data_IF_972241707093
#
_entry.id   IF_972241707093
#
_cell.length_a   1.000
_cell.length_b   1.000
_cell.length_c   1.000
_cell.angle_alpha   90.00
_cell.angle_beta   90.00
_cell.angle_gamma   90.00
#
_symmetry.space_group_name_H-M   'P 1'
#
loop_
_entity.id
_entity.type
_entity.pdbx_description
1 polymer ?
#
# COMPACT_ATOMS: atom_id res chain seq x y z
N UNK A 1 -9.01 12.17 -9.20
CA UNK A 1 -9.68 13.20 -7.94
C UNK A 1 -11.17 12.76 -7.66
N UNK A 2 -11.63 11.74 -8.20
CA UNK A 2 -12.62 11.38 -7.33
C UNK A 2 -12.69 10.90 -5.79
N UNK A 3 -11.75 9.90 -5.49
CA UNK A 3 -11.36 10.18 -4.02
C UNK A 3 -10.80 11.21 -2.93
N UNK A 4 -10.34 12.20 -3.82
CA UNK A 4 -10.16 13.33 -3.13
C UNK A 4 -11.63 14.54 -3.24
N UNK A 5 -12.44 14.44 -3.63
CA UNK A 5 -13.68 14.86 -3.88
C UNK A 5 -14.53 14.41 -2.83
N UNK A 6 -14.40 12.71 -2.46
CA UNK A 6 -15.56 12.75 -2.06
C UNK A 6 -15.25 11.90 -0.64
N UNK A 7 -14.03 12.49 -0.22
CA UNK A 7 -13.10 12.39 1.01
C UNK A 7 -13.98 13.94 1.47
N UNK A 8 -13.31 14.93 0.87
CA UNK A 8 -13.85 16.27 1.22
C UNK A 8 -15.25 17.10 1.83
N UNK A 9 -15.66 16.00 0.58
CA UNK A 9 -17.37 16.39 1.45
C UNK A 9 -18.03 15.11 2.32
N UNK A 10 -17.39 14.43 2.63
CA UNK A 10 -17.61 13.37 3.71
C UNK A 10 -17.24 14.18 5.10
N UNK A 11 -15.75 14.94 5.03
CA UNK A 11 -15.71 15.79 6.40
C UNK A 11 -15.91 17.27 6.17
N UNK A 12 -16.97 17.41 4.90
CA UNK A 12 -17.83 19.12 5.06
C UNK A 12 -18.28 19.20 6.28
N UNK A 13 -18.20 20.50 6.65
CA UNK A 13 -18.15 20.83 8.05
C UNK A 13 -18.13 20.17 9.71
N UNK A 14 -16.86 19.88 9.85
CA UNK A 14 -16.67 18.73 10.71
C UNK A 14 -15.00 19.35 11.30
N UNK A 15 -14.63 19.45 12.42
CA UNK A 15 -13.17 19.46 13.16
C UNK A 15 -12.46 18.86 12.02
N UNK A 16 -12.41 17.89 11.30
CA UNK A 16 -11.85 17.31 10.51
C UNK A 16 -10.91 17.49 9.12
N UNK A 17 -11.28 18.48 8.64
CA UNK A 17 -10.95 18.79 7.55
C UNK A 17 -9.48 19.67 7.87
N UNK A 18 -8.92 19.49 8.85
CA UNK A 18 -7.75 20.08 9.08
C UNK A 18 -6.23 19.26 9.42
N UNK A 19 -7.07 17.64 8.96
CA UNK A 19 -6.00 16.65 9.36
C UNK A 19 -5.54 16.17 8.10
N UNK A 20 -4.53 15.22 7.90
CA UNK A 20 -4.06 14.91 6.78
C UNK A 20 -4.92 13.77 6.44
N UNK A 21 -4.51 13.36 5.24
CA UNK A 21 -5.54 12.18 4.94
C UNK A 21 -5.04 10.88 5.92
N UNK A 22 -3.34 10.85 6.10
CA UNK A 22 -2.96 9.68 7.05
C UNK A 22 -3.49 9.85 8.59
N UNK A 23 -3.31 10.64 8.81
CA UNK A 23 -4.17 10.86 10.25
C UNK A 23 -5.55 10.59 10.45
N UNK A 24 -6.36 10.60 9.32
CA UNK A 24 -7.49 10.58 9.24
C UNK A 24 -8.14 9.05 9.60
N UNK A 25 -7.32 8.23 7.99
CA UNK A 25 -7.66 7.04 8.06
C UNK A 25 -6.88 6.11 9.74
N UNK A 26 -5.36 6.42 10.41
CA UNK A 26 -4.98 5.66 10.92
C UNK A 26 -5.81 5.84 12.03
N UNK A 27 -6.79 6.93 12.15
CA UNK A 27 -7.43 7.35 13.74
C UNK A 27 -9.33 7.22 13.31
N UNK A 28 -9.30 6.27 12.81
CA UNK A 28 -10.98 6.12 12.08
C UNK A 28 -11.96 5.43 13.27
N UNK A 29 -11.68 5.52 14.27
CA UNK A 29 -11.95 5.35 15.60
C UNK A 29 -12.79 6.36 16.23
N UNK A 30 -11.77 7.55 15.92
CA UNK A 30 -12.72 9.26 16.34
C UNK A 30 -13.06 9.72 15.30
N UNK A 31 -13.35 9.38 13.87
CA UNK A 31 -14.41 9.40 12.84
C UNK A 31 -15.98 9.38 12.74
N UNK A 32 -16.22 10.49 13.19
CA UNK A 32 -18.04 9.89 13.13
C UNK A 32 -18.71 9.23 12.55
N UNK A 33 -19.54 7.55 13.11
CA UNK A 33 -19.87 6.78 12.43
C UNK A 33 -20.78 6.70 10.81
N UNK A 34 -21.42 8.00 11.05
CA UNK A 34 -22.33 7.88 9.93
C UNK A 34 -21.04 8.75 8.46
N UNK A 35 -20.00 8.82 9.07
CA UNK A 35 -18.94 9.68 7.87
C UNK A 35 -17.61 8.53 8.02
N UNK A 36 -18.19 7.08 8.56
CA UNK A 36 -16.68 6.48 8.53
C UNK A 36 -16.21 5.81 7.70
N UNK A 37 -17.49 4.91 7.50
CA UNK A 37 -17.04 4.36 5.75
C UNK A 37 -16.58 5.42 4.77
N UNK A 38 -17.08 6.45 4.57
CA UNK A 38 -16.82 7.26 3.68
C UNK A 38 -15.20 8.00 3.66
N UNK A 39 -14.92 8.10 4.89
CA UNK A 39 -13.18 8.06 5.28
C UNK A 39 -12.28 7.01 5.61
N UNK A 40 -12.79 6.04 5.60
CA UNK A 40 -12.20 5.11 5.24
C UNK A 40 -11.99 4.67 3.79
N UNK A 41 -12.90 4.25 3.08
CA UNK A 41 -12.55 3.82 1.28
C UNK A 41 -12.16 5.15 0.46
N UNK A 42 -12.78 6.36 1.11
CA UNK A 42 -11.83 7.61 -0.03
C UNK A 42 -10.75 8.12 0.26
N UNK A 43 -10.36 8.08 1.89
CA UNK A 43 -8.99 8.08 2.49
C UNK A 43 -7.84 6.87 2.07
N UNK A 44 -8.67 6.21 2.09
CA UNK A 44 -7.95 4.91 2.15
C UNK A 44 -7.14 4.73 -0.01
N UNK A 45 -7.97 4.87 -0.40
CA UNK A 45 -8.33 4.90 -1.82
C UNK A 45 -7.01 6.22 -2.03
N UNK A 46 -7.54 7.27 -1.58
CA UNK A 46 -6.27 8.58 -1.70
C UNK A 46 -4.77 8.47 -1.73
N UNK A 47 -4.99 7.41 -0.27
CA UNK A 47 -3.17 7.61 0.50
C UNK A 47 -2.57 6.24 -0.48
N UNK A 48 -3.70 5.04 -0.57
CA UNK A 48 -2.79 4.12 -1.43
C UNK A 48 -1.90 4.51 -2.66
N UNK A 49 -3.02 5.02 -3.51
CA UNK A 49 -2.58 5.53 -4.95
C UNK A 49 -1.46 6.54 -5.12
N UNK A 50 -1.30 7.77 -3.90
CA UNK A 50 -0.69 8.63 -3.70
C UNK A 50 0.70 8.18 -3.32
N UNK A 51 1.04 6.95 -2.55
CA UNK A 51 1.84 5.92 -2.31
C UNK A 51 2.56 5.44 -3.51
N UNK A 52 1.16 4.54 -3.92
CA UNK A 52 1.63 3.57 -5.64
C UNK A 52 2.19 4.28 -6.93
N UNK A 53 1.89 5.58 -6.60
CA UNK A 53 2.78 6.34 -8.16
C UNK A 53 4.05 6.33 -7.44
N UNK A 54 4.16 6.77 -6.38
CA UNK A 54 6.00 7.40 -6.38
C UNK A 54 6.79 5.88 -6.13
N UNK A 55 6.05 4.83 -5.82
CA UNK A 55 6.90 3.00 -6.34
C UNK A 55 7.14 2.81 -7.34
N UNK A 56 6.66 3.15 -8.22
CA UNK A 56 6.73 2.90 -9.89
C UNK A 56 7.64 3.81 -10.52
N UNK A 57 8.68 2.87 -11.22
CA UNK A 57 9.72 3.76 -11.78
C UNK A 57 10.37 2.67 -12.78
N UNK A 58 10.37 3.22 -13.66
CA UNK A 58 11.34 2.31 -15.26
C UNK A 58 12.38 2.37 -14.55
N UNK A 59 13.45 1.07 -15.02
CA UNK A 59 14.71 0.89 -14.41
C UNK A 59 14.72 1.19 -12.64
N UNK A 60 13.99 0.68 -11.93
CA UNK A 60 13.87 1.18 -10.60
C UNK A 60 14.86 0.67 -9.90
N UNK A 61 15.64 0.03 -10.62
CA UNK A 61 17.02 -0.83 -9.84
C UNK A 61 17.12 -2.11 -8.45
N UNK A 62 17.65 -1.85 -7.61
CA UNK A 62 17.93 -2.92 -6.65
C UNK A 62 16.93 -2.63 -5.47
N UNK A 63 16.61 -3.36 -4.27
CA UNK A 63 16.91 -2.83 -3.28
C UNK A 63 18.47 -2.65 -2.52
N UNK A 64 18.45 -1.33 -1.22
CA UNK A 64 19.77 -1.37 -0.90
C UNK A 64 20.05 -2.89 0.01
N UNK A 65 21.68 -2.23 0.25
CA UNK A 65 22.30 -3.74 0.95
C UNK A 65 21.88 -3.79 2.25
N UNK A 66 21.09 -2.53 2.66
CA UNK A 66 20.67 -2.91 4.24
C UNK A 66 19.22 -3.35 3.85
N UNK A 67 18.26 -3.19 2.80
CA UNK A 67 16.88 -3.35 3.01
C UNK A 67 17.18 -4.81 2.69
N UNK A 68 18.18 -5.41 1.61
CA UNK A 68 18.34 -6.81 0.70
C UNK A 68 18.75 -7.67 2.42
N UNK A 69 19.51 -7.13 2.79
CA UNK A 69 19.70 -8.25 4.25
C UNK A 69 18.65 -7.96 5.39
N UNK A 70 18.03 -7.31 5.05
CA UNK A 70 16.83 -7.52 6.20
C UNK A 70 15.60 -8.40 5.57
N UNK A 71 15.44 -8.06 4.23
CA UNK A 71 14.59 -9.29 3.27
C UNK A 71 15.42 -10.51 3.30
N UNK A 72 16.63 -10.87 3.33
CA UNK A 72 17.28 -11.86 3.43
C UNK A 72 17.28 -12.74 4.75
N UNK A 73 17.21 -11.96 5.85
CA UNK A 73 17.18 -12.23 7.50
C UNK A 73 15.63 -12.73 8.22
N UNK A 74 14.50 -11.94 7.37
CA UNK A 74 13.32 -11.75 7.92
C UNK A 74 12.35 -12.69 6.70
N UNK A 75 12.49 -12.44 5.48
CA UNK A 75 11.52 -12.85 4.59
C UNK A 75 12.12 -14.18 4.03
N UNK A 76 13.57 -15.01 4.09
CA UNK A 76 14.08 -15.46 3.59
C UNK A 76 14.67 -15.56 1.97
N UNK A 77 14.83 -14.18 1.75
CA UNK A 77 15.61 -13.65 0.62
C UNK A 77 14.78 -12.90 -0.37
N UNK A 78 15.46 -12.80 -1.38
CA UNK A 78 14.16 -12.16 -2.38
C UNK A 78 13.54 -12.85 -3.26
N UNK A 79 13.96 -13.87 -3.63
CA UNK A 79 13.00 -15.04 -4.61
C UNK A 79 11.86 -15.34 -3.41
N UNK A 80 11.90 -15.59 -2.11
CA UNK A 80 10.96 -15.61 -1.81
C UNK A 80 9.87 -14.77 -1.50
N UNK A 81 10.38 -13.42 -1.07
CA UNK A 81 9.68 -12.31 -0.98
C UNK A 81 9.26 -12.19 -2.40
N UNK A 82 9.57 -12.01 -2.99
CA UNK A 82 8.77 -12.34 -4.40
C UNK A 82 7.71 -12.90 -4.64
N UNK A 83 8.06 -14.38 -4.32
CA UNK A 83 7.17 -15.51 -4.52
C UNK A 83 6.25 -15.20 -3.04
N UNK A 84 5.96 -14.92 -1.55
CA UNK A 84 5.03 -14.20 -1.22
C UNK A 84 4.08 -13.07 -1.43
N UNK A 85 4.96 -11.52 -2.05
CA UNK A 85 4.26 -10.69 -2.17
C UNK A 85 3.34 -11.19 -3.92
N UNK A 86 4.01 -11.83 -4.86
CA UNK A 86 3.17 -12.58 -5.82
C UNK A 86 1.69 -13.18 -5.15
N UNK A 87 1.87 -13.97 -3.85
CA UNK A 87 1.10 -14.98 -3.61
C UNK A 87 0.03 -14.22 -3.12
N UNK A 88 0.23 -13.03 -2.07
CA UNK A 88 -0.38 -12.17 -1.62
C UNK A 88 -1.58 -11.54 -2.51
N UNK A 89 -0.96 -11.06 -3.77
CA UNK A 89 -1.66 -10.67 -4.63
C UNK A 89 -2.73 -11.27 -5.60
N UNK A 90 -2.48 -12.47 -5.76
CA UNK A 90 -2.44 -13.35 -6.92
C UNK A 90 -4.19 -13.50 -6.04
N UNK A 91 -3.96 -14.26 -4.60
CA UNK A 91 -5.15 -14.62 -4.03
C UNK A 91 -5.48 -14.10 -2.97
N UNK A 92 -5.41 -12.45 -3.53
CA UNK A 92 -6.22 -11.41 -2.77
C UNK A 92 -7.60 -11.90 -4.02
N UNK A 93 -8.80 -12.14 -2.87
CA UNK A 93 -10.35 -12.50 -3.97
C UNK A 93 -10.60 -10.97 -3.91
N UNK A 94 -11.34 -10.84 -5.22
CA UNK A 94 -11.58 -9.58 -5.01
C UNK A 94 -11.12 -8.36 -5.50
N UNK A 95 -11.34 -7.25 -5.33
CA UNK A 95 -10.28 -5.86 -5.19
C UNK A 95 -9.97 -5.58 -3.90
N UNK A 96 -8.38 -5.23 -4.22
CA UNK A 96 -8.13 -4.63 -3.03
C UNK A 96 -5.78 -4.49 -3.48
N UNK A 97 -5.16 -4.88 -2.01
CA UNK A 97 -3.71 -4.81 -2.37
C UNK A 97 -3.09 -5.70 -1.43
N UNK A 98 -1.73 -5.62 -2.58
CA UNK A 98 -0.75 -6.42 -1.48
C UNK A 98 0.00 -5.91 -1.12
N UNK A 99 1.08 -6.04 0.15
CA UNK A 99 2.11 -5.00 0.89
C UNK A 99 2.89 -5.87 1.51
N UNK A 100 4.39 -4.78 1.38
CA UNK A 100 5.31 -5.68 1.88
C UNK A 100 5.48 -3.80 3.17
N UNK A 101 5.52 -3.96 4.37
CA UNK A 101 5.31 -3.53 5.23
C UNK A 101 6.27 -3.25 6.30
N UNK A 102 6.32 -2.68 7.71
CA UNK A 102 7.36 -2.65 8.69
C UNK A 102 5.77 -2.45 10.11
N UNK A 103 5.82 -3.76 10.72
CA UNK A 103 5.15 -3.68 11.87
C UNK A 103 5.39 -2.58 13.08
N UNK A 104 4.71 -2.93 14.09
CA UNK A 104 4.93 -2.07 15.26
C UNK A 104 6.17 -2.80 15.85
N UNK A 105 6.74 -3.90 15.46
CA UNK A 105 7.79 -4.56 15.91
C UNK A 105 8.82 -4.23 15.08
N UNK A 106 9.29 -3.63 14.36
CA UNK A 106 9.95 -2.78 13.26
C UNK A 106 10.52 -4.57 12.47
N UNK A 107 9.34 -4.86 12.52
CA UNK A 107 9.52 -6.13 11.23
C UNK A 107 8.60 -6.40 9.97
N UNK A 108 9.66 -6.64 9.06
CA UNK A 108 9.11 -6.62 7.58
C UNK A 108 7.98 -7.74 7.46
N UNK A 109 6.88 -7.55 7.41
CA UNK A 109 5.43 -8.35 6.73
C UNK A 109 5.16 -8.60 5.49
N UNK A 110 4.61 -9.29 4.94
CA UNK A 110 4.24 -9.25 3.80
C UNK A 110 2.51 -9.69 3.96
N UNK A 111 1.55 -8.90 3.41
CA UNK A 111 0.25 -8.99 4.27
C UNK A 111 -0.54 -8.72 2.45
N UNK A 112 -2.31 -8.89 2.35
CA UNK A 112 -2.85 -8.12 1.93
C UNK A 112 -4.35 -7.75 2.54
N UNK A 113 -4.56 -6.46 1.91
CA UNK A 113 -6.22 -5.92 2.59
C UNK A 113 -7.28 -6.06 1.29
N UNK A 114 -8.09 -5.48 1.46
CA UNK A 114 -9.55 -5.82 0.56
C UNK A 114 -10.06 -4.38 0.28
N UNK A 115 -10.39 -4.08 -0.80
CA UNK A 115 -10.96 -2.56 -1.16
C UNK A 115 -9.85 -1.53 -1.14
N UNK A 116 -10.05 -0.45 -0.44
CA UNK A 116 -9.25 0.64 -0.34
C UNK A 116 -8.70 0.69 1.36
N UNK A 117 -8.79 -0.46 1.98
CA UNK A 117 -8.03 -0.69 3.24
C UNK A 117 -6.46 -0.60 2.84
N UNK A 118 -5.84 -0.36 4.31
CA UNK A 118 -4.57 0.30 4.14
C UNK A 118 -3.93 -0.28 5.30
N UNK A 119 -2.60 -0.79 5.66
CA UNK A 119 -2.04 -0.96 6.61
C UNK A 119 -1.99 0.11 7.57
N UNK A 120 -1.60 1.06 7.24
CA UNK A 120 -1.99 2.57 7.80
C UNK A 120 -3.20 2.33 9.03
N UNK A 121 -4.21 2.38 8.59
CA UNK A 121 -5.62 1.48 9.73
C UNK A 121 -5.20 1.13 10.26
N UNK A 122 -4.27 0.28 10.43
CA UNK A 122 -4.00 -0.57 11.87
C UNK A 122 -2.48 -0.39 12.51
N UNK A 123 -2.11 1.33 12.09
CA UNK A 123 -0.86 1.42 12.71
C UNK A 123 0.31 0.68 12.33
N UNK A 124 0.91 0.07 10.77
CA UNK A 124 1.56 -0.32 10.39
C UNK A 124 2.22 0.82 9.68
N UNK A 125 3.39 0.89 9.05
CA UNK A 125 3.96 1.59 7.95
C UNK A 125 4.13 0.09 6.33
N UNK A 126 3.05 0.79 5.37
CA UNK A 126 3.90 0.35 3.91
C UNK A 126 4.55 1.04 3.40
N UNK A 127 5.57 -0.10 3.10
CA UNK A 127 6.57 0.70 2.34
C UNK A 127 6.88 0.00 0.64
N UNK A 128 6.06 -1.10 -0.09
CA UNK A 128 5.47 -1.10 -0.65
C UNK A 128 3.89 -1.64 -1.14
N UNK A 129 3.76 -1.40 -2.11
CA UNK A 129 2.02 -1.56 -2.66
C UNK A 129 2.21 -2.09 -3.86
N UNK A 130 1.46 -3.21 -4.25
CA UNK A 130 0.97 -3.51 -5.26
C UNK A 130 -1.06 -3.32 -5.61
N UNK A 131 -1.41 -2.85 -6.19
CA UNK A 131 -2.84 -2.75 -7.15
C UNK A 131 -3.61 -3.95 -7.07
N UNK A 132 -4.25 -4.26 -6.69
CA UNK A 132 -4.50 -5.22 -7.67
C UNK A 132 -6.22 -5.40 -7.64
N UNK A 133 -6.94 -4.22 -7.86
CA UNK A 133 -8.26 -3.66 -8.68
C UNK A 133 -8.01 -4.36 -9.87
N UNK A 134 -8.95 -4.85 -10.56
CA UNK A 134 -8.84 -4.64 -12.24
C UNK A 134 -8.57 -3.57 -13.05
N UNK A 135 -8.52 -2.72 -12.47
CA UNK A 135 -8.53 -0.88 -13.04
C UNK A 135 -7.16 -0.84 -13.37
N UNK A 136 -6.40 -1.38 -12.19
CA UNK A 136 -5.05 -1.82 -12.23
C UNK A 136 -4.24 -2.50 -13.56
N UNK A 137 -4.70 -3.53 -13.95
CA UNK A 137 -4.05 -4.49 -14.41
C UNK A 137 -5.47 -4.58 -15.83
N UNK A 138 -6.52 -4.41 -15.95
CA UNK A 138 -7.65 -5.40 -17.02
C UNK A 138 -7.45 -4.65 -18.59
N UNK A 139 -6.66 -3.56 -18.68
CA UNK A 139 -6.72 -2.96 -20.05
C UNK A 139 -5.68 -3.54 -20.97
N UNK A 140 -4.74 -3.48 -20.46
CA UNK A 140 -3.66 -4.79 -20.66
C UNK A 140 -3.19 -5.84 -20.46
N UNK A 141 -3.85 -6.86 -19.31
CA UNK A 141 -3.71 -7.85 -19.24
C UNK A 141 -5.34 -8.60 -19.08
N UNK A 142 -6.18 -8.17 -19.15
CA UNK A 142 -8.13 -8.51 -18.99
C UNK A 142 -7.95 -9.08 -17.98
N UNK A 143 -8.20 -10.48 -17.32
CA UNK A 143 -8.15 -11.29 -16.21
C UNK A 143 -6.78 -11.81 -15.76
N UNK A 144 -5.83 -11.97 -16.25
CA UNK A 144 -4.96 -12.48 -16.38
C UNK A 144 -3.62 -11.80 -15.07
N UNK A 145 -4.25 -11.47 -14.02
CA UNK A 145 -3.94 -10.92 -12.69
C UNK A 145 -2.39 -11.93 -12.59
N UNK A 146 -2.08 -12.64 -12.71
CA UNK A 146 -0.12 -13.66 -12.23
C UNK A 146 0.38 -12.88 -13.14
N UNK A 147 0.02 -12.64 -14.51
CA UNK A 147 0.76 -11.83 -15.57
C UNK A 147 1.59 -10.30 -15.46
N UNK A 148 0.12 -9.77 -14.80
CA UNK A 148 0.37 -8.40 -14.16
C UNK A 148 1.51 -8.32 -13.23
N UNK A 149 1.02 -8.89 -12.29
CA UNK A 149 1.71 -9.12 -10.96
C UNK A 149 3.14 -9.36 -11.29
N UNK A 150 3.96 -10.56 -12.59
CA UNK A 150 5.15 -10.51 -12.42
C UNK A 150 5.82 -9.84 -12.93
N UNK A 151 5.06 -8.53 -13.90
CA UNK A 151 5.26 -7.21 -14.84
C UNK A 151 5.83 -6.85 -13.74
N UNK A 152 5.17 -6.44 -12.55
CA UNK A 152 5.29 -5.52 -11.12
C UNK A 152 6.22 -5.17 -10.76
N UNK A 153 7.21 -6.45 -10.62
CA UNK A 153 8.40 -6.61 -10.27
C UNK A 153 9.70 -5.79 -10.76
N UNK A 154 9.37 -5.55 -12.34
CA UNK A 154 10.13 -5.05 -13.05
C UNK A 154 10.27 -3.17 -12.83
N UNK A 155 9.11 -3.01 -12.26
CA UNK A 155 8.88 -1.15 -12.21
C UNK A 155 8.68 -0.69 -10.76
N UNK A 156 9.17 -1.67 -10.08
CA UNK A 156 9.52 -1.21 -8.21
C UNK A 156 10.85 -0.15 -8.29
N UNK A 157 10.49 1.15 -7.69
CA UNK A 157 11.02 1.74 -7.46
C UNK A 157 11.72 1.77 -6.18
N UNK A 158 13.11 0.91 -6.14
CA UNK A 158 13.65 0.43 -4.89
C UNK A 158 14.30 1.57 -4.46
N UNK A 159 14.80 2.65 -4.58
CA UNK A 159 15.08 3.61 -3.79
C UNK A 159 14.04 4.68 -3.05
N UNK A 160 13.13 4.29 -3.25
CA UNK A 160 11.66 5.40 -2.66
C UNK A 160 11.21 4.17 -1.79
N UNK A 161 11.45 2.79 -1.83
CA UNK A 161 11.20 1.59 -0.81
C UNK A 161 12.28 1.79 -0.13
N UNK A 162 13.22 2.13 -0.06
CA UNK A 162 14.35 2.05 0.60
C UNK A 162 14.36 3.36 1.74
N UNK A 163 13.78 4.71 1.16
CA UNK A 163 13.50 5.56 1.70
C UNK A 163 12.15 5.31 2.87
N UNK A 164 11.31 4.80 2.19
CA UNK A 164 10.07 4.68 3.28
C UNK A 164 10.33 3.80 3.85
N UNK A 165 11.25 2.86 4.09
CA UNK A 165 11.68 2.00 5.11
C UNK A 165 12.43 2.35 6.05
N UNK A 166 13.48 3.47 5.88
CA UNK A 166 14.01 3.72 6.44
C UNK A 166 13.36 4.72 7.36
N UNK A 167 12.81 5.54 7.34
CA UNK A 167 11.43 6.37 7.76
C UNK A 167 10.69 5.41 8.51
N UNK A 168 9.92 4.37 7.96
CA UNK A 168 9.77 3.43 8.99
C UNK A 168 10.36 3.16 10.14
N UNK A 169 11.47 2.44 9.96
CA UNK A 169 12.83 2.32 11.41
C UNK A 169 12.87 3.02 12.13
N UNK A 170 12.84 4.69 11.50
CA UNK A 170 13.26 5.86 12.50
C UNK A 170 11.98 5.96 13.30
N UNK A 171 10.48 6.09 13.23
CA UNK A 171 9.20 6.27 13.87
C UNK A 171 8.74 5.56 15.00
#
# INVERSE_FOLDING_TARGET
>A
QAYVNNLNVAVAGTNLGNQSVEQLIANLDQVPENIRTAVQNNGGGHANHSLFWQLLKKDGGQPSADLAREIDSQLGGYDKFKADLSKAGITRFGSGWAWLLVDENKKLVIESSANQDTPIMAGKKPILGLDVWEHAYYLKYQNRRPEYVEAFFSVINWPKVDELYAQAMAS
#
